data_IF_279201598993
#
_entry.id   IF_279201598993
#
_cell.length_a   1.000
_cell.length_b   1.000
_cell.length_c   1.000
_cell.angle_alpha   90.00
_cell.angle_beta   90.00
_cell.angle_gamma   90.00
#
_symmetry.space_group_name_H-M   'P 1'
#
loop_
_entity.id
_entity.type
_entity.pdbx_description
1 polymer ?
#
# COMPACT_ATOMS: atom_id res chain seq x y z
N UNK A 1 11.55 -10.94 -9.36
CA UNK A 1 12.07 -11.43 -8.23
C UNK A 1 11.29 -10.01 -7.72
N UNK A 2 10.62 -10.16 -6.36
CA UNK A 2 10.37 -8.88 -5.79
C UNK A 2 10.40 -8.94 -4.23
N UNK A 3 10.72 -7.79 -3.34
CA UNK A 3 11.20 -7.49 -2.11
C UNK A 3 10.03 -6.93 -1.57
N UNK A 4 9.89 -7.57 -0.28
CA UNK A 4 8.92 -6.85 0.68
C UNK A 4 9.59 -6.16 1.61
N UNK A 5 9.85 -4.67 1.50
CA UNK A 5 10.06 -3.96 2.93
C UNK A 5 9.54 -3.58 3.48
N UNK A 6 9.15 -4.72 4.71
CA UNK A 6 8.55 -4.46 5.87
C UNK A 6 9.24 -3.06 6.84
N UNK A 7 8.12 -2.25 7.03
CA UNK A 7 8.55 -1.14 8.12
C UNK A 7 7.51 -1.61 9.45
N UNK A 8 7.07 -2.29 9.50
CA UNK A 8 6.46 -2.65 11.19
C UNK A 8 6.19 -3.63 10.90
N UNK A 9 5.80 -4.50 12.34
CA UNK A 9 5.73 -5.47 12.39
C UNK A 9 3.82 -5.60 13.67
N UNK A 10 3.01 -6.49 13.08
CA UNK A 10 1.52 -6.91 14.02
C UNK A 10 2.17 -6.66 15.11
N UNK A 11 1.45 -6.10 16.00
CA UNK A 11 1.51 -6.28 17.74
C UNK A 11 1.49 -7.78 17.95
N UNK A 12 2.62 -8.01 18.93
CA UNK A 12 2.73 -9.36 19.43
C UNK A 12 1.50 -10.47 19.77
N UNK A 13 0.75 -9.70 20.27
CA UNK A 13 -0.76 -10.30 20.69
C UNK A 13 -1.38 -10.61 19.73
N UNK A 14 -1.32 -9.79 18.60
CA UNK A 14 -2.24 -10.12 17.11
C UNK A 14 -1.35 -11.40 16.85
N UNK A 15 -0.33 -11.35 16.40
CA UNK A 15 0.91 -12.14 15.59
C UNK A 15 0.47 -13.68 15.03
N UNK A 16 -0.08 -14.33 15.99
CA UNK A 16 -0.62 -15.20 16.68
C UNK A 16 -1.28 -16.15 15.46
N UNK A 17 -2.57 -15.15 15.93
CA UNK A 17 -3.76 -15.08 14.70
C UNK A 17 -3.64 -14.72 13.29
N UNK A 18 -3.02 -13.51 13.45
CA UNK A 18 -3.18 -12.70 12.21
C UNK A 18 -1.96 -12.97 11.14
N UNK A 19 -1.07 -13.82 11.82
CA UNK A 19 0.35 -13.26 11.11
C UNK A 19 0.85 -12.45 11.34
N UNK A 20 2.04 -11.65 10.80
CA UNK A 20 3.07 -10.75 10.57
C UNK A 20 3.08 -9.91 9.13
N UNK A 21 3.52 -8.47 8.96
CA UNK A 21 3.13 -8.05 7.61
C UNK A 21 3.69 -8.83 6.46
N UNK A 22 5.07 -9.68 6.15
CA UNK A 22 5.09 -10.25 5.25
C UNK A 22 4.64 -11.39 5.09
N UNK A 23 3.63 -12.04 5.87
CA UNK A 23 3.14 -12.94 5.64
C UNK A 23 1.73 -12.60 4.98
N UNK A 24 1.57 -11.36 5.73
CA UNK A 24 -0.06 -11.23 5.48
C UNK A 24 0.53 -10.76 3.42
N UNK A 25 1.27 -10.08 3.03
CA UNK A 25 1.76 -9.61 1.59
C UNK A 25 2.22 -10.61 1.20
N UNK A 26 2.77 -11.91 1.37
CA UNK A 26 3.19 -13.15 0.59
C UNK A 26 1.82 -13.49 0.61
N UNK A 27 0.62 -14.16 1.10
CA UNK A 27 -0.33 -14.57 1.11
C UNK A 27 -1.52 -13.60 0.07
N UNK A 28 -1.01 -12.53 0.28
CA UNK A 28 -1.80 -11.41 -0.86
C UNK A 28 -0.99 -12.05 -2.26
N UNK A 29 0.38 -11.94 -2.55
CA UNK A 29 0.60 -11.99 -3.50
C UNK A 29 0.15 -13.45 -4.28
N UNK A 30 0.69 -14.43 -3.27
CA UNK A 30 0.45 -15.58 -3.72
C UNK A 30 -1.17 -16.11 -4.28
N UNK A 31 -2.06 -15.53 -3.74
CA UNK A 31 -3.55 -15.51 -4.05
C UNK A 31 -3.78 -14.98 -5.13
N UNK A 32 -3.27 -13.53 -5.52
CA UNK A 32 -3.06 -12.99 -6.97
C UNK A 32 -2.33 -14.09 -8.15
N UNK A 33 -1.45 -14.53 -7.72
CA UNK A 33 -0.80 -15.40 -8.68
C UNK A 33 -1.60 -16.68 -9.23
N UNK A 34 -1.99 -17.29 -7.49
CA UNK A 34 -3.23 -18.56 -8.22
C UNK A 34 -3.93 -18.27 -8.93
N UNK A 35 -5.07 -17.14 -8.99
CA UNK A 35 -6.15 -16.44 -9.80
C UNK A 35 -5.68 -15.83 -10.85
N UNK A 36 -4.34 -15.32 -11.30
CA UNK A 36 -3.94 -14.86 -12.57
C UNK A 36 -3.82 -15.66 -13.69
N UNK A 37 -4.68 -14.99 -14.88
CA UNK A 37 -4.56 -15.83 -15.99
C UNK A 37 -3.31 -15.95 -16.94
N UNK A 38 -2.44 -15.87 -16.16
CA UNK A 38 -0.73 -15.90 -16.84
C UNK A 38 -0.48 -16.88 -15.47
N UNK A 39 0.88 -18.16 -16.25
CA UNK A 39 1.32 -18.92 -14.91
C UNK A 39 2.50 -17.55 -14.30
N UNK A 40 1.68 -16.81 -13.79
CA UNK A 40 3.27 -16.06 -13.08
C UNK A 40 3.84 -16.85 -12.12
N UNK A 41 5.03 -16.54 -12.36
CA UNK A 41 5.90 -17.21 -10.73
C UNK A 41 6.38 -16.38 -10.18
N UNK A 42 6.40 -16.29 -9.05
CA UNK A 42 7.50 -14.66 -8.39
C UNK A 42 8.06 -15.44 -7.51
N UNK A 43 9.27 -14.96 -6.79
CA UNK A 43 10.03 -15.14 -5.45
C UNK A 43 9.79 -14.03 -5.15
N UNK A 44 9.67 -14.38 -3.66
CA UNK A 44 9.76 -13.08 -2.46
C UNK A 44 10.87 -13.27 -1.91
N UNK A 45 11.21 -11.77 -1.36
CA UNK A 45 12.58 -11.58 -0.51
C UNK A 45 11.84 -10.65 0.50
N UNK A 46 11.94 -10.75 1.81
CA UNK A 46 11.57 -9.77 3.02
C UNK A 46 12.81 -9.25 3.52
N UNK A 47 12.46 -8.32 3.79
CA UNK A 47 13.88 -7.12 4.46
C UNK A 47 13.27 -6.34 5.58
N UNK A 48 13.23 -6.86 6.86
CA UNK A 48 12.92 -6.01 8.04
C UNK A 48 13.69 -4.66 7.68
N UNK A 49 13.15 -3.54 7.37
CA UNK A 49 14.00 -2.15 6.47
C UNK A 49 14.65 -1.19 7.85
N UNK A 50 13.98 -2.00 9.07
CA UNK A 50 14.53 -0.85 10.54
C UNK A 50 15.57 -1.62 10.96
N UNK A 51 16.41 -2.42 10.34
CA UNK A 51 17.40 -2.85 10.99
C UNK A 51 18.32 -3.56 9.33
N UNK A 52 18.00 -3.74 8.49
CA UNK A 52 18.87 -4.16 7.13
C UNK A 52 17.93 -3.83 5.90
N UNK A 53 18.63 -2.82 4.85
CA UNK A 53 18.24 -2.94 3.46
C UNK A 53 18.48 -4.00 2.68
N UNK A 54 18.13 -4.03 1.40
CA UNK A 54 18.98 -4.86 0.36
C UNK A 54 19.97 -4.17 0.08
N UNK A 55 21.25 -4.52 -0.26
CA UNK A 55 22.75 -4.33 -0.71
C UNK A 55 22.43 -4.11 -1.99
N UNK A 56 21.78 -4.76 -2.75
CA UNK A 56 21.72 -4.72 -4.08
C UNK A 56 19.98 -4.19 -4.45
N UNK A 57 20.27 -3.55 -6.17
CA UNK A 57 18.76 -3.81 -6.82
C UNK A 57 18.68 -4.41 -7.73
N UNK A 58 18.66 -5.91 -6.97
CA UNK A 58 18.70 -7.19 -7.86
C UNK A 58 17.12 -7.60 -8.14
N UNK A 59 16.46 -6.98 -7.52
CA UNK A 59 14.72 -7.35 -7.27
C UNK A 59 14.21 -6.30 -8.18
N UNK A 60 13.08 -7.29 -9.33
CA UNK A 60 12.21 -6.16 -10.59
C UNK A 60 11.61 -5.34 -9.78
N UNK A 61 10.90 -5.53 -8.62
CA UNK A 61 9.81 -4.65 -7.32
C UNK A 61 9.42 -4.85 -6.21
N UNK A 62 9.99 -3.93 -5.76
CA UNK A 62 10.02 -3.67 -4.15
C UNK A 62 8.60 -3.13 -3.40
N UNK A 63 8.20 -4.26 -2.60
CA UNK A 63 6.57 -3.61 -2.00
C UNK A 63 6.82 -2.97 -0.16
N UNK A 64 6.44 -1.87 -0.67
CA UNK A 64 6.95 -1.30 1.11
C UNK A 64 5.36 -1.54 2.04
N UNK A 65 5.59 -2.29 2.99
CA UNK A 65 4.34 -1.99 4.02
C UNK A 65 3.88 -1.23 4.48
N UNK A 66 2.35 -1.03 5.22
CA UNK A 66 2.27 -0.40 6.41
C UNK A 66 3.04 0.06 7.49
N UNK A 67 3.00 1.08 8.40
CA UNK A 67 3.61 0.88 9.84
C UNK A 67 2.63 1.40 10.55
N UNK A 68 3.30 1.73 11.78
CA UNK A 68 2.49 2.70 13.00
C UNK A 68 3.27 3.61 13.41
N UNK A 69 4.37 4.29 12.54
CA UNK A 69 5.07 5.05 12.42
C UNK A 69 4.49 6.22 11.32
N UNK A 70 5.07 7.57 11.92
CA UNK A 70 4.74 8.84 10.94
C UNK A 70 6.10 9.11 10.11
N UNK A 71 5.73 9.17 8.44
CA UNK A 71 7.07 9.34 7.48
C UNK A 71 7.74 10.83 8.02
N UNK A 72 7.62 11.37 8.45
CA UNK A 72 8.25 12.30 9.28
C UNK A 72 8.90 12.38 10.69
N UNK A 73 8.50 11.50 11.35
CA UNK A 73 9.30 10.54 13.07
C UNK A 73 11.16 10.90 11.76
N UNK A 74 11.54 11.74 12.61
CA UNK A 74 13.04 11.87 12.74
C UNK A 74 13.56 10.24 13.28
N UNK A 75 13.66 9.36 12.23
CA UNK A 75 14.21 7.91 12.47
C UNK A 75 14.94 7.48 11.27
N UNK A 76 16.51 7.02 11.57
CA UNK A 76 17.19 6.77 10.80
C UNK A 76 17.12 5.89 9.15
N UNK A 77 16.04 4.77 10.05
CA UNK A 77 15.85 3.61 9.10
C UNK A 77 14.56 4.29 7.65
N UNK A 78 13.58 5.31 8.27
CA UNK A 78 13.12 6.15 7.29
C UNK A 78 14.09 6.67 6.25
N UNK A 79 14.65 7.59 6.49
CA UNK A 79 15.76 8.23 5.93
C UNK A 79 16.33 7.31 4.79
N UNK A 80 17.12 6.39 5.17
CA UNK A 80 18.03 5.59 4.89
C UNK A 80 16.47 4.53 3.61
N UNK A 81 15.43 3.90 4.10
CA UNK A 81 14.75 3.24 3.12
C UNK A 81 14.14 4.51 1.94
N UNK A 82 13.89 5.93 2.29
CA UNK A 82 13.79 6.07 1.58
C UNK A 82 14.80 6.74 0.16
N UNK A 83 15.79 7.00 1.04
CA UNK A 83 17.32 6.67 -0.49
C UNK A 83 17.41 5.95 -0.75
N UNK A 84 16.79 4.50 -0.47
CA UNK A 84 17.08 3.64 -0.96
C UNK A 84 15.91 3.18 -2.22
N UNK A 85 14.63 3.59 -2.00
CA UNK A 85 13.68 3.90 -2.85
C UNK A 85 13.97 4.61 -3.94
N UNK A 86 14.25 6.43 -3.73
CA UNK A 86 14.82 7.22 -4.56
C UNK A 86 15.96 6.19 -5.97
N UNK A 87 16.43 5.42 -5.08
CA UNK A 87 17.85 4.83 -6.40
C UNK A 87 16.89 3.77 -7.08
N UNK A 88 16.19 2.89 -6.07
CA UNK A 88 14.63 2.00 -7.07
C UNK A 88 14.45 2.68 -7.93
N UNK A 89 13.88 4.10 -7.89
CA UNK A 89 13.56 4.36 -8.83
C UNK A 89 13.80 4.82 -9.87
N UNK A 90 15.38 5.37 -9.85
CA UNK A 90 16.24 6.06 -10.65
C UNK A 90 16.61 4.79 -11.90
N UNK A 91 16.64 3.66 -10.99
CA UNK A 91 16.67 2.31 -11.81
C UNK A 91 15.97 1.69 -12.54
N UNK A 92 14.69 2.45 -12.77
CA UNK A 92 13.34 2.17 -13.35
C UNK A 92 12.70 0.63 -12.43
N UNK A 93 13.08 0.96 -11.42
CA UNK A 93 12.28 -0.62 -10.69
C UNK A 93 11.10 -0.43 -10.08
N UNK A 94 9.95 -1.56 -10.29
CA UNK A 94 8.48 -1.23 -9.85
C UNK A 94 8.46 -1.01 -8.08
N UNK A 95 7.66 -0.17 -7.69
CA UNK A 95 7.96 0.72 -6.26
C UNK A 95 6.30 0.29 -6.11
N UNK A 96 5.71 -0.35 -5.19
CA UNK A 96 4.28 -0.63 -4.30
C UNK A 96 4.71 -0.06 -2.98
N UNK A 97 3.54 0.78 -2.94
CA UNK A 97 3.68 1.61 -1.65
C UNK A 97 2.41 1.14 -0.70
N UNK A 98 2.23 0.74 0.09
CA UNK A 98 0.63 0.70 1.15
C UNK A 98 1.05 1.41 2.12
N UNK A 99 -0.18 2.33 2.61
CA UNK A 99 0.03 2.97 3.88
C UNK A 99 0.93 3.81 4.40
N UNK A 100 2.31 3.50 5.09
CA UNK A 100 2.93 3.77 5.02
C UNK A 100 3.48 4.15 3.81
N UNK A 101 3.96 3.34 3.37
CA UNK A 101 4.25 2.98 2.08
C UNK A 101 4.41 4.04 1.29
N UNK A 102 2.80 4.42 0.88
CA UNK A 102 2.32 5.25 0.51
C UNK A 102 2.45 6.89 0.47
N UNK A 103 2.59 7.45 1.72
CA UNK A 103 2.70 8.11 1.98
C UNK A 103 4.46 8.39 2.45
N UNK A 104 4.89 7.58 2.09
CA UNK A 104 6.82 7.59 2.26
C UNK A 104 7.64 8.26 0.99
N UNK A 105 6.34 7.49 -0.38
CA UNK A 105 6.99 7.81 -1.11
C UNK A 105 6.39 9.06 -1.58
N UNK A 106 5.27 9.95 -1.19
CA UNK A 106 4.94 11.27 -1.50
C UNK A 106 5.89 11.91 -0.58
N UNK A 107 5.85 11.95 0.73
CA UNK A 107 7.18 13.14 1.43
C UNK A 107 8.13 12.91 1.20
N UNK A 108 8.99 11.86 0.54
CA UNK A 108 10.41 12.03 -0.03
C UNK A 108 10.56 12.56 -1.50
N UNK A 109 9.76 12.28 -1.61
CA UNK A 109 9.60 12.71 -3.60
C UNK A 109 9.04 13.77 -3.45
N UNK A 110 8.71 14.50 -2.78
CA UNK A 110 8.46 15.57 -2.78
C UNK A 110 7.55 16.79 -2.28
N UNK A 111 6.59 16.17 -1.96
CA UNK A 111 5.12 16.10 -1.66
C UNK A 111 5.30 16.37 -0.05
N UNK A 112 3.97 16.19 0.33
CA UNK A 112 3.83 16.55 1.69
C UNK A 112 2.72 15.38 2.47
N UNK A 113 2.98 14.92 3.77
CA UNK A 113 1.93 14.18 4.72
C UNK A 113 2.10 15.05 5.98
N UNK A 114 0.14 14.62 6.36
CA UNK A 114 0.15 15.31 8.18
C UNK A 114 -0.77 14.80 7.94
N UNK A 115 -1.67 15.06 9.05
CA UNK A 115 -2.30 14.07 10.35
C UNK A 115 -3.53 14.70 9.48
N UNK A 116 -4.95 13.82 9.23
CA UNK A 116 -6.14 14.17 8.39
C UNK A 116 -6.92 14.91 9.44
N UNK A 117 -7.00 16.27 9.20
CA UNK A 117 -8.08 17.05 10.20
C UNK A 117 -9.13 16.22 10.91
N UNK A 118 -9.55 15.18 10.09
CA UNK A 118 -10.87 14.43 10.42
C UNK A 118 -10.44 13.29 11.28
N UNK A 119 -9.62 13.03 11.62
CA UNK A 119 -8.51 11.95 12.58
C UNK A 119 -8.68 10.60 11.87
N UNK A 120 -9.18 9.55 12.44
CA UNK A 120 -8.74 8.10 12.01
C UNK A 120 -9.49 7.70 10.99
N UNK A 121 -9.34 7.41 9.31
CA UNK A 121 -9.48 6.38 8.91
C UNK A 121 -9.60 4.85 9.07
N UNK A 122 -10.40 4.67 9.74
CA UNK A 122 -10.62 2.77 9.94
C UNK A 122 -11.95 2.30 9.38
N UNK A 123 -11.96 0.66 9.26
CA UNK A 123 -13.10 -0.02 8.83
C UNK A 123 -12.55 -0.03 7.04
N UNK A 124 -14.18 -0.21 6.49
CA UNK A 124 -13.92 -0.34 5.06
C UNK A 124 -14.29 1.14 4.62
N UNK A 125 -13.55 1.53 3.15
CA UNK A 125 -13.43 2.90 2.44
C UNK A 125 -13.97 2.53 1.53
N UNK A 126 -15.06 3.23 0.79
CA UNK A 126 -15.45 3.16 -0.62
C UNK A 126 -14.34 4.34 -0.98
N UNK A 127 -13.60 4.32 -2.62
CA UNK A 127 -12.70 4.64 -3.13
C UNK A 127 -12.97 5.01 -4.74
N UNK A 128 -12.75 6.08 -4.88
CA UNK A 128 -13.14 6.55 -6.17
C UNK A 128 -12.20 6.33 -7.31
N UNK A 129 -12.38 5.54 -8.67
CA UNK A 129 -11.16 5.73 -9.53
C UNK A 129 -11.79 7.04 -10.45
N UNK A 130 -10.53 7.68 -10.14
CA UNK A 130 -9.96 8.98 -11.12
C UNK A 130 -9.70 9.21 -12.26
N UNK A 131 -8.69 8.14 -12.78
CA UNK A 131 -8.04 7.74 -13.64
C UNK A 131 -7.81 6.12 -13.80
N UNK A 132 -8.04 6.12 -14.87
CA UNK A 132 -7.65 4.38 -15.59
C UNK A 132 -6.33 3.72 -15.73
N UNK A 133 -5.25 3.70 -15.34
CA UNK A 133 -3.90 3.39 -14.85
C UNK A 133 -3.80 1.57 -16.47
N UNK A 134 -2.99 1.49 -17.18
CA UNK A 134 -3.13 0.67 -17.93
C UNK A 134 -3.18 -0.83 -17.53
N UNK A 135 -2.29 -0.76 -16.39
CA UNK A 135 -2.18 -1.74 -15.39
C UNK A 135 -3.41 -2.48 -14.62
N UNK A 136 -4.23 -1.65 -14.90
CA UNK A 136 -5.52 -1.74 -14.44
C UNK A 136 -6.73 -2.72 -15.49
N UNK A 137 -6.25 -3.44 -16.43
CA UNK A 137 -6.77 -4.36 -17.18
C UNK A 137 -8.16 -4.69 -16.51
N UNK A 138 -9.23 -4.00 -16.90
CA UNK A 138 -10.58 -4.53 -17.29
C UNK A 138 -11.51 -3.74 -18.61
N UNK A 139 -12.32 -4.86 -19.08
CA UNK A 139 -13.07 -4.38 -20.29
C UNK A 139 -13.83 -2.87 -19.76
N UNK A 140 -14.35 -2.94 -18.39
CA UNK A 140 -15.43 -2.62 -17.78
C UNK A 140 -14.89 -1.94 -16.45
N UNK A 141 -14.25 -1.52 -16.02
CA UNK A 141 -13.26 -0.99 -14.73
C UNK A 141 -14.32 -0.64 -13.83
N UNK A 142 -14.31 -0.83 -12.71
CA UNK A 142 -15.41 -0.79 -11.62
C UNK A 142 -15.07 1.23 -11.49
N UNK A 143 -15.81 2.07 -10.96
CA UNK A 143 -16.17 3.18 -10.68
C UNK A 143 -15.32 3.22 -9.43
N UNK A 144 -15.73 2.68 -8.40
CA UNK A 144 -15.30 2.82 -7.24
C UNK A 144 -15.25 1.21 -6.76
N UNK A 145 -13.97 1.45 -5.59
CA UNK A 145 -13.92 -0.35 -4.84
C UNK A 145 -13.45 0.44 -3.81
N UNK A 146 -13.65 -0.88 -2.42
CA UNK A 146 -13.42 -0.42 -1.28
C UNK A 146 -12.29 -1.45 -0.53
N UNK A 147 -11.52 -0.78 0.15
CA UNK A 147 -10.35 -1.68 1.13
C UNK A 147 -10.92 -1.34 2.81
N UNK A 148 -9.80 -1.84 3.24
CA UNK A 148 -9.70 -1.63 4.53
C UNK A 148 -8.49 -0.35 4.89
N UNK A 149 -8.68 0.51 6.11
CA UNK A 149 -8.51 1.66 6.06
C UNK A 149 -8.00 1.71 8.03
N UNK A 150 -6.71 2.44 8.24
CA UNK A 150 -6.35 2.00 9.75
C UNK A 150 -5.46 3.07 9.45
N UNK A 151 -5.33 4.21 9.27
CA UNK A 151 -4.41 5.59 9.16
C UNK A 151 -5.14 6.63 9.52
N UNK A 152 -4.47 7.73 10.36
CA UNK A 152 -4.54 8.85 10.75
C UNK A 152 -3.60 10.03 9.88
N UNK A 153 -2.67 9.90 9.20
CA UNK A 153 -1.72 10.46 8.79
C UNK A 153 -2.34 10.15 7.34
N UNK A 154 -2.53 11.47 6.49
CA UNK A 154 -2.50 11.32 4.88
C UNK A 154 -1.59 12.12 3.79
N UNK A 155 -1.38 11.63 2.61
CA UNK A 155 -1.09 12.74 1.39
C UNK A 155 -1.67 14.15 1.65
N UNK A 156 -1.15 14.76 1.50
CA UNK A 156 -1.63 16.17 1.38
C UNK A 156 -1.25 17.12 0.25
N UNK A 157 0.03 16.75 -0.29
CA UNK A 157 -0.01 17.59 -1.12
C UNK A 157 0.82 16.61 -2.29
N UNK A 158 1.02 15.88 -3.37
CA UNK A 158 2.04 15.00 -4.16
C UNK A 158 2.95 15.54 -4.89
N UNK A 159 4.01 14.72 -4.82
CA UNK A 159 5.17 14.79 -5.76
C UNK A 159 5.31 15.10 -6.70
N UNK A 160 6.08 16.23 -7.48
CA UNK A 160 6.22 16.60 -8.64
C UNK A 160 6.17 15.23 -10.01
N UNK A 161 4.98 15.40 -11.19
CA UNK A 161 4.84 14.39 -11.67
C UNK A 161 4.23 12.91 -11.00
N UNK A 162 3.86 13.11 -10.19
CA UNK A 162 2.62 12.57 -9.85
C UNK A 162 1.48 12.58 -10.66
N UNK A 163 0.87 11.61 -10.60
CA UNK A 163 -0.47 11.61 -10.48
C UNK A 163 -1.76 10.31 -9.70
N UNK A 164 -2.60 11.45 -9.29
CA UNK A 164 -3.92 10.63 -8.58
C UNK A 164 -4.76 9.37 -9.56
N UNK A 165 -4.89 8.46 -9.33
CA UNK A 165 -5.85 7.18 -10.00
C UNK A 165 -6.79 6.83 -8.86
N UNK A 166 -7.00 7.36 -7.41
CA UNK A 166 -8.11 7.01 -6.57
C UNK A 166 -8.10 8.05 -5.89
N UNK A 167 -9.23 8.00 -5.01
CA UNK A 167 -9.67 9.27 -4.18
C UNK A 167 -11.05 8.81 -3.65
N UNK A 168 -11.03 9.38 -2.25
CA UNK A 168 -12.05 9.42 -1.74
C UNK A 168 -12.84 10.60 -0.25
N UNK A 169 -13.52 10.95 -0.50
CA UNK A 169 -14.43 12.28 0.49
C UNK A 169 -13.37 12.46 1.68
N UNK A 170 -12.77 11.10 2.94
CA UNK A 170 -11.76 11.59 3.79
C UNK A 170 -10.47 11.34 3.68
N UNK A 171 -10.24 11.03 2.45
CA UNK A 171 -8.20 11.11 1.84
C UNK A 171 -8.55 11.08 0.53
N UNK A 172 -8.68 12.83 -0.10
CA UNK A 172 -8.30 13.25 -1.21
C UNK A 172 -7.45 12.76 -2.16
N UNK A 173 -6.45 11.76 -1.61
CA UNK A 173 -5.35 11.27 -2.40
C UNK A 173 -5.07 9.75 -1.59
N UNK A 174 -5.95 8.75 -2.00
CA UNK A 174 -6.24 7.48 -1.67
C UNK A 174 -4.96 6.78 -2.45
N UNK A 175 -4.89 7.10 -3.97
CA UNK A 175 -3.81 5.88 -4.83
C UNK A 175 -3.31 7.21 -5.51
N UNK A 176 -1.60 7.20 -6.20
CA UNK A 176 -1.04 7.56 -7.27
C UNK A 176 -0.04 7.08 -7.56
N UNK A 177 0.34 7.60 -8.70
CA UNK A 177 1.56 6.92 -9.72
C UNK A 177 2.64 7.84 -9.88
N UNK A 178 3.70 7.69 -9.73
CA UNK A 178 4.87 8.51 -10.38
C UNK A 178 5.44 7.78 -11.79
N UNK A 179 5.12 7.74 -12.93
CA UNK A 179 5.28 7.61 -14.04
C UNK A 179 4.58 6.18 -14.28
N UNK A 180 5.60 5.32 -14.95
CA UNK A 180 5.30 3.98 -14.99
C UNK A 180 5.93 2.66 -13.79
N UNK A 181 6.51 3.36 -13.17
CA UNK A 181 7.39 2.42 -11.87
C UNK A 181 6.55 2.39 -10.59
N UNK A 182 6.03 3.68 -9.99
CA UNK A 182 5.46 4.09 -8.76
C UNK A 182 4.16 3.78 -9.00
N UNK A 183 3.55 3.19 -7.75
CA UNK A 183 2.07 2.15 -7.72
C UNK A 183 2.01 2.74 -6.17
N UNK A 184 0.41 3.47 -6.00
CA UNK A 184 0.65 3.44 -4.46
C UNK A 184 -0.67 2.85 -3.60
N UNK A 185 -1.12 2.93 -2.69
CA UNK A 185 -2.22 3.11 -2.16
C UNK A 185 -2.32 2.90 -0.51
N UNK A 186 -3.36 3.77 -0.23
CA UNK A 186 -3.70 4.43 1.32
C UNK A 186 -3.64 3.12 2.29
N UNK A 187 -5.10 2.32 1.72
CA UNK A 187 -5.97 1.60 1.73
C UNK A 187 -4.69 -0.10 1.98
N UNK A 188 -5.46 -1.36 2.49
CA UNK A 188 -4.75 -2.42 3.12
C UNK A 188 -5.58 -3.48 2.17
N UNK A 189 -5.12 -3.64 0.99
CA UNK A 189 -5.04 -4.98 0.56
C UNK A 189 -4.93 -6.12 0.79
N UNK A 190 -3.97 -6.12 2.02
CA UNK A 190 -3.00 -7.11 2.93
C UNK A 190 -4.06 -7.17 4.22
N UNK A 191 -4.89 -6.40 4.39
CA UNK A 191 -5.41 -7.10 5.39
C UNK A 191 -6.68 -7.96 5.01
N UNK A 192 -7.17 -8.52 6.51
CA UNK A 192 -8.57 -9.31 6.64
C UNK A 192 -9.60 -8.59 7.59
N UNK A 193 -10.43 -8.52 7.32
CA UNK A 193 -11.87 -7.79 8.30
C UNK A 193 -11.59 -8.78 9.65
N UNK A 194 -11.27 -9.82 10.08
CA UNK A 194 -10.66 -9.92 11.55
C UNK A 194 -9.80 -9.42 12.23
N UNK A 195 -8.44 -9.24 11.46
CA UNK A 195 -7.17 -8.10 11.72
C UNK A 195 -8.10 -6.71 11.57
N UNK A 196 -8.72 -6.02 10.77
CA UNK A 196 -8.70 -4.44 11.52
C UNK A 196 -10.02 -4.53 12.14
N UNK A 197 -10.27 -5.28 12.41
CA UNK A 197 -11.49 -5.40 13.74
C UNK A 197 -10.73 -5.85 15.05
N UNK A 198 -9.90 -6.41 15.14
CA UNK A 198 -8.85 -6.74 16.21
C UNK A 198 -8.16 -5.32 16.66
N UNK A 199 -7.51 -4.66 15.80
CA UNK A 199 -6.86 -3.35 15.20
C UNK A 199 -7.64 -1.95 15.98
N UNK A 200 -9.10 -1.84 15.73
CA UNK A 200 -10.00 -1.19 15.81
C UNK A 200 -10.40 -1.36 17.55
N UNK A 201 -10.48 -2.40 17.81
CA UNK A 201 -11.14 -2.33 19.26
C UNK A 201 -9.76 -2.57 20.38
N UNK A 202 -8.60 -2.81 19.75
CA UNK A 202 -7.00 -2.43 20.20
C UNK A 202 -7.22 -0.79 20.74
N UNK A 203 -7.53 -0.47 19.70
CA UNK A 203 -7.49 1.14 19.37
C UNK A 203 -9.00 1.92 20.15
N UNK A 204 -9.43 1.39 20.68
CA UNK A 204 -10.88 1.72 20.75
C UNK A 204 -10.77 3.24 21.80
N UNK A 205 -10.23 3.21 22.65
CA UNK A 205 -9.79 4.44 23.40
C UNK A 205 -9.34 5.42 22.30
N UNK A 206 -8.56 4.91 21.63
CA UNK A 206 -7.63 5.94 20.83
C UNK A 206 -8.60 6.78 19.67
N UNK A 207 -9.41 5.59 18.96
CA UNK A 207 -10.88 6.01 17.97
C UNK A 207 -11.64 7.06 18.58
N UNK A 208 -11.65 6.45 19.98
CA UNK A 208 -13.15 7.21 20.38
C UNK A 208 -14.53 6.26 19.85
N UNK A 209 -15.77 6.45 20.88
CA UNK A 209 -16.25 5.41 20.48
C UNK A 209 -17.63 5.38 19.11
N UNK A 210 -17.95 6.91 18.68
CA UNK A 210 -18.15 7.34 17.66
C UNK A 210 -17.64 6.80 15.87
N UNK A 211 -16.00 6.68 16.11
CA UNK A 211 -15.20 6.24 15.28
C UNK A 211 -15.21 4.58 15.29
N UNK A 212 -15.07 4.07 16.35
CA UNK A 212 -14.92 2.72 16.59
C UNK A 212 -15.74 2.48 16.24
N UNK A 213 -17.38 2.84 16.34
CA UNK A 213 -19.07 1.88 16.48
C UNK A 213 -18.87 2.01 14.17
N UNK A 214 -18.45 3.17 14.02
CA UNK A 214 -18.44 3.45 12.46
C UNK A 214 -17.46 2.28 11.86
N UNK A 215 -16.32 2.37 12.15
CA UNK A 215 -15.61 1.14 11.88
C UNK A 215 -15.80 0.40 11.88
N UNK A 216 -16.33 -0.93 12.92
CA UNK A 216 -17.01 -1.76 13.21
C UNK A 216 -18.26 -2.34 12.23
N UNK A 217 -19.13 -1.07 11.65
CA UNK A 217 -20.15 -1.44 11.45
C UNK A 217 -19.78 -1.63 10.02
N UNK A 218 -18.99 -0.48 9.47
CA UNK A 218 -18.81 -0.65 7.95
C UNK A 218 -18.43 -1.59 7.65
N UNK A 219 -17.14 -2.98 8.36
CA UNK A 219 -16.94 -4.36 8.03
C UNK A 219 -18.22 -5.22 7.64
N UNK A 220 -19.38 -5.19 7.60
CA UNK A 220 -20.12 -5.53 7.11
C UNK A 220 -20.13 -5.32 5.34
N UNK A 221 -19.99 -3.99 4.49
CA UNK A 221 -19.64 -3.70 3.61
C UNK A 221 -18.72 -5.24 2.86
N UNK A 222 -19.20 -5.20 1.41
CA UNK A 222 -18.42 -5.98 0.99
C UNK A 222 -16.64 -5.57 0.49
N UNK A 223 -15.64 -6.08 0.60
CA UNK A 223 -14.16 -5.17 0.30
C UNK A 223 -13.57 -6.16 -1.02
N UNK A 224 -13.04 -5.43 -2.11
CA UNK A 224 -12.21 -5.50 -3.48
C UNK A 224 -11.16 -5.96 -3.50
N UNK A 225 -10.98 -6.84 -2.78
CA UNK A 225 -9.23 -7.10 -2.28
C UNK A 225 -8.41 -8.12 -3.32
N UNK A 226 -9.33 -8.60 -4.08
CA UNK A 226 -8.48 -9.66 -5.02
C UNK A 226 -8.58 -9.04 -6.43
N UNK A 227 -9.55 -7.90 -6.85
CA UNK A 227 -9.34 -7.44 -7.51
C UNK A 227 -8.03 -6.09 -7.50
N UNK A 228 -7.92 -5.19 -6.76
CA UNK A 228 -7.02 -4.51 -6.04
C UNK A 228 -5.31 -5.03 -6.54
N UNK A 229 -5.41 -6.46 -6.06
CA UNK A 229 -4.66 -7.56 -5.51
C UNK A 229 -4.11 -7.29 -7.21
N UNK A 230 -4.95 -8.52 -8.27
CA UNK A 230 -4.74 -8.30 -9.56
C UNK A 230 -3.80 -6.85 -9.99
N UNK A 231 -4.36 -5.91 -9.70
CA UNK A 231 -4.03 -4.44 -10.49
C UNK A 231 -2.45 -4.76 -9.84
N UNK A 232 -1.91 -4.75 -8.81
CA UNK A 232 -0.79 -4.96 -7.98
C UNK A 232 0.49 -5.57 -9.12
N UNK A 233 -0.51 -6.72 -9.23
CA UNK A 233 0.39 -8.08 -10.07
C UNK A 233 0.26 -7.23 -11.27
N UNK A 234 -0.66 -7.12 -11.82
CA UNK A 234 -0.33 -6.51 -13.80
C UNK A 234 0.37 -5.30 -13.70
N UNK A 235 0.61 -4.34 -12.30
CA UNK A 235 1.50 -3.26 -12.85
C UNK A 235 3.31 -3.44 -12.43
N UNK A 236 3.37 -4.71 -11.28
CA UNK A 236 4.65 -5.31 -11.03
C UNK A 236 5.40 -6.48 -12.23
N UNK A 237 3.94 -6.85 -13.39
CA UNK A 237 4.67 -7.48 -14.53
C UNK A 237 4.49 -6.69 -15.61
N UNK A 238 3.52 -5.83 -15.70
CA UNK A 238 3.49 -4.34 -16.87
C UNK A 238 5.23 -3.99 -17.00
N UNK A 239 5.68 -4.88 -18.36
CA UNK A 239 6.71 -4.25 -19.33
C UNK A 239 6.85 -2.91 -19.41
N UNK A 240 8.19 -2.20 -18.99
CA UNK A 240 8.80 -1.23 -19.55
C UNK A 240 8.20 -0.34 -21.26
N UNK A 241 7.63 0.54 -21.79
CA UNK A 241 7.46 1.18 -23.02
C UNK A 241 8.16 1.10 -23.62
N UNK A 242 9.54 1.07 -23.46
CA UNK A 242 10.60 1.52 -23.55
C UNK A 242 11.37 0.07 -24.25
N UNK A 243 10.88 -1.17 -23.53
CA UNK A 243 11.91 -2.62 -24.10
C UNK A 243 11.39 -2.70 -25.54
N UNK A 244 10.75 -2.00 -26.05
CA UNK A 244 9.60 -2.31 -27.40
C UNK A 244 9.84 -1.84 -28.11
N UNK A 245 11.56 -1.41 -28.58
CA UNK A 245 12.10 -0.39 -29.58
C UNK A 245 12.81 -1.91 -30.04
N UNK A 246 13.01 -2.85 -30.53
CA UNK A 246 13.63 -3.81 -31.37
C UNK A 246 13.29 -3.87 -32.77
#
# INVERSE_FOLDING_TARGET
RWAILQADSVLDNFREQHGDYPKMFEDMISEGIASHESKLRASLQTFDVRFELPDFLDCDGYLVTGSRHSVYEDLDWIVALAGFLKRAFEAQKKIVGICFGHQLLAHFFGGRVGPCPSGWAVGVRETHLVQIPTWLKSEQPRQTFNLLSSHKDQVEELPDGASIFARNDFCPISGFTIGANVMTLQGHPEFSKDYARALMDYRRDILGVDSHARGVSSLEQPIHRSEVISWILNFLTEDHPENNVG
#
